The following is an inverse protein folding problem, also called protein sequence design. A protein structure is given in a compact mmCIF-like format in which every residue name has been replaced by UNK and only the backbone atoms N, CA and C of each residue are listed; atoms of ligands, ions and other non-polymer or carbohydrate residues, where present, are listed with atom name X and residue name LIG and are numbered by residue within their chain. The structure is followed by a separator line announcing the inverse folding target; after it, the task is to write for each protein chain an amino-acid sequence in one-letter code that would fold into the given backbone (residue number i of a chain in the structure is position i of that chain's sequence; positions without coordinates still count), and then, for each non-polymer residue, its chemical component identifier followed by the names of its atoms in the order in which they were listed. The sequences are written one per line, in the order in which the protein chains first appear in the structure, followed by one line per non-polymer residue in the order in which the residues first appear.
data_IF_575217935259
#
_entry.id   IF_575217935259
#
_cell.length_a   1.000
_cell.length_b   1.000
_cell.length_c   1.000
_cell.angle_alpha   90.00
_cell.angle_beta   90.00
_cell.angle_gamma   90.00
#
_symmetry.space_group_name_H-M   'P 1'
#
loop_
_entity.id
_entity.type
_entity.pdbx_description
1 polymer ?
#
# COMPACT_ATOMS: atom_id res chain seq x y z
N UNK A 1 -16.13 8.87 19.12
CA UNK A 1 -15.39 8.13 18.34
C UNK A 1 -16.61 7.28 17.43
N UNK A 2 -15.98 7.36 16.17
CA UNK A 2 -17.26 6.39 15.40
C UNK A 2 -17.15 4.75 15.53
N UNK A 3 -18.99 4.34 16.11
CA UNK A 3 -18.70 2.74 16.33
C UNK A 3 -18.24 2.02 14.91
N UNK A 4 -17.27 0.91 15.39
CA UNK A 4 -16.74 0.12 14.76
C UNK A 4 -17.71 -0.28 13.35
N UNK A 5 -19.05 -0.38 13.80
CA UNK A 5 -20.28 -1.10 12.86
C UNK A 5 -20.57 0.39 12.15
N UNK A 6 -20.26 1.42 12.27
CA UNK A 6 -20.81 2.87 11.53
C UNK A 6 -20.03 2.73 10.21
N UNK A 7 -19.00 2.66 10.31
CA UNK A 7 -17.41 2.88 9.39
C UNK A 7 -17.99 1.47 8.50
N UNK A 8 -17.73 0.16 8.74
CA UNK A 8 -18.22 -0.53 7.53
C UNK A 8 -19.29 -0.52 6.77
N UNK A 9 -20.76 0.22 7.32
CA UNK A 9 -21.85 0.28 6.71
C UNK A 9 -22.05 1.30 5.60
N UNK A 10 -21.02 2.13 6.16
CA UNK A 10 -21.30 3.30 4.97
C UNK A 10 -20.18 3.05 3.80
N UNK A 11 -19.00 2.33 4.10
CA UNK A 11 -17.91 1.70 2.97
C UNK A 11 -18.68 0.69 2.31
N UNK A 12 -19.20 -0.30 2.96
CA UNK A 12 -20.22 -1.28 2.07
C UNK A 12 -21.45 -1.05 0.86
N UNK A 13 -22.17 0.30 1.65
CA UNK A 13 -23.09 1.21 0.79
C UNK A 13 -21.85 1.71 -0.37
N UNK A 14 -20.95 2.74 -0.15
CA UNK A 14 -20.13 3.00 -1.30
C UNK A 14 -20.02 2.04 -2.13
N UNK A 15 -19.38 0.79 -1.72
CA UNK A 15 -19.22 -0.15 -2.64
C UNK A 15 -20.35 -0.97 -3.36
N UNK A 16 -21.17 -0.95 -2.52
CA UNK A 16 -22.80 -0.88 -3.40
C UNK A 16 -23.13 0.08 -4.66
N UNK A 17 -22.45 0.86 -4.24
CA UNK A 17 -22.82 2.02 -5.26
C UNK A 17 -21.66 1.95 -6.15
N UNK A 18 -21.00 1.23 -6.93
CA UNK A 18 -20.01 0.93 -7.41
C UNK A 18 -18.83 2.50 -7.56
N UNK A 19 -18.47 2.77 -6.43
CA UNK A 19 -17.53 4.17 -6.56
C UNK A 19 -16.14 3.18 -7.00
N UNK A 20 -15.29 4.36 -7.52
CA UNK A 20 -14.11 4.33 -8.26
C UNK A 20 -13.06 4.74 -7.45
N UNK A 21 -13.52 5.92 -6.68
CA UNK A 21 -12.32 6.51 -5.26
C UNK A 21 -12.89 6.46 -4.02
N UNK A 22 -12.11 5.87 -3.35
CA UNK A 22 -12.40 6.11 -1.94
C UNK A 22 -11.29 6.66 -1.16
N UNK A 23 -11.58 8.01 -0.61
CA UNK A 23 -10.39 8.22 0.66
C UNK A 23 -11.02 8.56 1.98
N UNK A 24 -9.99 7.56 2.67
CA UNK A 24 -10.94 7.09 4.15
C UNK A 24 -9.63 7.66 4.59
N UNK A 25 -9.81 8.72 5.03
CA UNK A 25 -9.01 9.48 6.60
C UNK A 25 -9.74 9.44 7.61
N UNK A 26 -9.74 8.56 8.59
CA UNK A 26 -10.69 8.64 9.95
C UNK A 26 -9.76 7.60 11.15
N UNK A 27 -9.98 7.23 12.06
CA UNK A 27 -9.85 6.52 12.72
C UNK A 27 -10.03 4.69 12.83
N UNK A 28 -9.49 4.18 11.97
CA UNK A 28 -9.22 3.27 11.37
C UNK A 28 -9.11 1.73 12.72
N UNK A 29 -11.13 1.10 12.62
CA UNK A 29 -10.44 -0.49 13.36
C UNK A 29 -10.27 -1.62 12.30
N UNK A 30 -11.55 -1.67 11.55
CA UNK A 30 -11.41 -3.11 10.46
C UNK A 30 -12.71 -2.51 9.30
N UNK A 31 -12.05 -2.09 8.41
CA UNK A 31 -12.35 -2.69 6.62
C UNK A 31 -12.53 -3.14 6.20
N UNK A 32 -14.55 -3.26 5.82
CA UNK A 32 -15.30 -4.48 5.42
C UNK A 32 -14.19 -4.81 3.74
N UNK A 33 -15.03 -6.64 4.25
CA UNK A 33 -14.45 -7.56 2.64
C UNK A 33 -14.85 -7.04 1.57
N UNK A 34 -16.05 -6.33 0.94
CA UNK A 34 -16.29 -6.04 0.15
C UNK A 34 -15.59 -4.43 -0.29
N UNK A 35 -14.86 -3.70 0.42
CA UNK A 35 -14.02 -2.94 0.12
C UNK A 35 -12.38 -3.83 -0.59
N UNK A 36 -11.59 -4.85 0.38
CA UNK A 36 -10.76 -5.74 -0.84
C UNK A 36 -11.30 -6.32 -2.21
N UNK A 37 -12.65 -6.41 -1.80
CA UNK A 37 -12.84 -7.16 -3.89
C UNK A 37 -13.88 -6.57 -4.21
N UNK A 38 -13.57 -5.04 -4.19
CA UNK A 38 -14.17 -3.88 -5.01
C UNK A 38 -13.86 -4.00 -6.70
N UNK A 39 -14.66 -4.47 -7.37
CA UNK A 39 -14.12 -4.82 -8.86
C UNK A 39 -14.15 -3.06 -9.97
N UNK A 40 -14.89 -2.09 -9.19
CA UNK A 40 -14.90 -0.70 -9.74
C UNK A 40 -14.30 0.31 -9.19
N UNK A 41 -13.49 -0.11 -7.71
CA UNK A 41 -12.29 0.65 -7.30
C UNK A 41 -10.99 0.77 -8.22
N UNK A 42 -11.33 1.84 -8.71
CA UNK A 42 -9.57 2.65 -8.98
C UNK A 42 -8.43 3.56 -8.46
N UNK A 43 -8.97 4.31 -7.04
CA UNK A 43 -8.24 4.81 -6.43
C UNK A 43 -8.34 4.56 -5.10
N UNK A 44 -7.76 4.07 -4.03
CA UNK A 44 -7.98 4.10 -2.89
C UNK A 44 -6.67 4.66 -2.02
N UNK A 45 -7.17 5.75 -0.97
CA UNK A 45 -6.53 5.98 0.11
C UNK A 45 -7.23 5.78 1.11
N UNK A 46 -6.11 5.50 2.21
CA UNK A 46 -6.36 4.51 3.78
C UNK A 46 -5.16 5.37 4.45
N UNK A 47 -5.68 6.36 5.26
CA UNK A 47 -4.94 6.66 6.28
C UNK A 47 -5.17 6.81 7.85
N UNK A 48 -4.28 6.62 8.63
CA UNK A 48 -4.29 6.51 9.47
C UNK A 48 -3.84 8.04 10.83
N UNK A 49 -5.41 8.91 10.69
CA UNK A 49 -4.63 10.35 11.64
C UNK A 49 -3.48 10.14 13.11
N UNK A 50 -3.78 9.13 13.05
CA UNK A 50 -2.91 9.43 14.81
C UNK A 50 -1.59 7.97 14.49
N UNK A 51 -0.27 7.59 15.04
CA UNK A 51 0.66 7.52 15.08
C UNK A 51 0.26 6.09 15.79
N UNK A 52 -0.87 6.09 16.20
CA UNK A 52 -0.92 4.59 17.49
C UNK A 52 -2.62 3.85 17.31
N UNK A 53 -2.93 4.47 16.31
CA UNK A 53 -4.49 3.88 16.38
C UNK A 53 -5.16 3.84 14.78
N UNK A 54 -4.71 2.57 14.02
CA UNK A 54 -5.47 2.19 12.71
C UNK A 54 -4.39 1.22 12.12
N UNK A 55 -4.48 -0.19 12.75
CA UNK A 55 -3.87 -1.11 11.80
C UNK A 55 -4.86 -1.62 10.64
N UNK A 56 -4.24 -1.42 9.28
CA UNK A 56 -4.33 -1.83 8.41
C UNK A 56 -4.76 -3.22 8.53
N UNK A 57 -5.81 -3.72 9.28
CA UNK A 57 -5.93 -5.52 8.56
C UNK A 57 -6.56 -6.04 7.58
N UNK A 58 -5.63 -6.44 6.22
CA UNK A 58 -6.00 -6.94 5.40
C UNK A 58 -6.44 -8.23 5.25
N UNK A 59 -7.61 -8.63 4.84
CA UNK A 59 -7.91 -9.92 4.58
C UNK A 59 -7.06 -10.74 4.12
N UNK A 60 -7.30 -12.16 4.31
CA UNK A 60 -6.39 -13.20 3.21
C UNK A 60 -6.63 -13.14 1.97
N UNK A 61 -7.79 -12.65 1.51
CA UNK A 61 -8.16 -12.57 0.24
C UNK A 61 -8.32 -10.91 -0.21
N UNK A 62 -7.94 -10.48 -1.50
CA UNK A 62 -7.86 -9.54 -1.80
C UNK A 62 -8.01 -9.43 -3.66
N UNK A 63 -8.59 -8.69 -4.16
CA UNK A 63 -9.36 -9.00 -5.60
C UNK A 63 -9.71 -7.54 -5.88
N UNK A 64 -8.67 -6.96 -6.37
CA UNK A 64 -8.97 -5.85 -6.66
C UNK A 64 -8.64 -5.05 -8.10
N UNK A 65 -9.25 -5.60 -9.11
CA UNK A 65 -8.94 -5.34 -10.64
C UNK A 65 -8.53 -4.81 -11.52
N UNK A 66 -9.20 -3.29 -10.76
CA UNK A 66 -9.27 -1.96 -11.54
C UNK A 66 -7.95 -0.93 -10.54
N UNK A 67 -7.88 -1.47 -9.67
CA UNK A 67 -6.62 -0.55 -8.61
C UNK A 67 -5.67 -0.33 -9.34
N UNK A 68 -5.37 1.05 -9.59
CA UNK A 68 -4.87 1.40 -10.18
C UNK A 68 -3.61 2.56 -9.30
N UNK A 69 -4.23 3.73 -8.43
CA UNK A 69 -4.00 4.19 -7.30
C UNK A 69 -3.91 3.53 -5.81
N UNK A 70 -2.60 3.39 -5.01
CA UNK A 70 -3.03 2.75 -4.21
C UNK A 70 -1.95 4.29 -3.02
N UNK A 71 -2.84 4.42 -1.89
CA UNK A 71 -1.80 5.54 -1.24
C UNK A 71 -2.49 5.13 0.54
N UNK A 72 -1.57 4.43 1.21
CA UNK A 72 -1.25 3.80 2.47
C UNK A 72 -0.66 3.93 3.29
N UNK A 73 -1.30 3.97 4.27
CA UNK A 73 -0.20 3.83 5.82
C UNK A 73 0.07 2.50 6.46
N UNK A 74 1.59 1.85 7.11
CA UNK A 74 1.24 0.69 7.40
C UNK A 74 2.81 0.85 8.54
N UNK A 75 2.25 0.00 9.19
CA UNK A 75 3.13 -0.67 10.44
C UNK A 75 3.84 -1.47 9.66
N UNK A 76 5.42 -1.57 10.01
CA UNK A 76 6.47 -1.98 9.63
C UNK A 76 6.37 -3.45 9.94
N UNK A 77 5.66 -4.08 10.68
CA UNK A 77 5.43 -5.48 11.38
C UNK A 77 3.85 -5.90 10.41
N UNK A 78 3.21 -5.27 9.83
CA UNK A 78 2.12 -5.91 9.21
C UNK A 78 2.45 -5.39 7.19
N UNK A 79 3.86 -4.92 7.14
CA UNK A 79 4.47 -4.43 5.64
C UNK A 79 3.78 -5.99 4.83
N UNK A 80 3.78 -6.98 5.31
CA UNK A 80 3.46 -8.51 4.62
C UNK A 80 1.86 -8.82 3.98
N UNK A 81 1.01 -8.08 5.37
CA UNK A 81 -0.37 -7.73 5.00
C UNK A 81 -0.52 -6.66 3.39
N UNK A 82 0.38 -5.42 3.53
CA UNK A 82 0.45 -4.51 2.05
C UNK A 82 0.87 -5.41 1.78
N UNK A 83 1.55 -5.97 1.60
CA UNK A 83 2.51 -6.55 0.24
C UNK A 83 0.76 -7.81 -0.60
N UNK A 84 0.34 -8.69 0.65
CA UNK A 84 -0.85 -8.87 0.08
C UNK A 84 -1.69 -8.08 -0.60
N UNK A 85 -2.44 -6.87 0.04
CA UNK A 85 -3.12 -6.01 -0.70
C UNK A 85 -2.62 -5.50 -2.12
N UNK A 86 -1.22 -5.24 -2.27
CA UNK A 86 -0.44 -5.03 -3.57
C UNK A 86 -0.60 -5.80 -4.43
N UNK A 87 -0.62 -7.24 -3.97
CA UNK A 87 -0.48 -8.42 -4.75
C UNK A 87 -2.00 -8.77 -5.51
N UNK A 88 -3.26 -8.35 -4.84
CA UNK A 88 -3.88 -8.28 -5.28
C UNK A 88 -4.83 -7.68 -6.30
N UNK A 89 -3.49 -6.29 -6.64
CA UNK A 89 -4.47 -5.31 -7.44
C UNK A 89 -3.23 -5.41 -8.89
N UNK A 90 -3.76 -6.09 -10.27
CA UNK A 90 -3.08 -6.67 -10.63
C UNK A 90 -2.30 -5.21 -12.07
N UNK A 91 -3.06 -4.30 -12.25
CA UNK A 91 -2.82 -3.18 -12.64
C UNK A 91 -2.52 -2.18 -12.08
N UNK A 92 -1.82 -1.87 -10.65
CA UNK A 92 -1.47 -1.28 -9.81
C UNK A 92 -0.39 -0.24 -10.52
N UNK A 93 -0.09 0.98 -10.80
CA UNK A 93 0.55 2.08 -11.46
C UNK A 93 1.03 2.94 -10.19
N UNK A 94 0.24 2.96 -9.45
CA UNK A 94 0.96 4.45 -8.42
C UNK A 94 0.67 3.39 -6.79
N UNK A 95 1.87 3.52 -6.04
CA UNK A 95 1.83 2.95 -5.18
C UNK A 95 2.63 4.73 -3.93
N UNK A 96 1.77 4.69 -2.94
CA UNK A 96 2.55 5.38 -1.86
C UNK A 96 2.34 4.81 -0.91
N UNK A 97 3.32 4.91 0.21
CA UNK A 97 3.48 4.30 1.31
C UNK A 97 3.91 4.48 2.72
N UNK A 98 3.56 5.11 3.46
CA UNK A 98 3.63 5.76 4.89
C UNK A 98 4.33 4.68 6.09
N UNK A 99 5.27 4.49 5.79
CA UNK A 99 5.94 2.74 6.60
C UNK A 99 5.70 3.72 8.13
N UNK A 100 5.44 3.28 9.24
CA UNK A 100 5.39 3.22 10.53
C UNK A 100 6.53 2.50 11.37
N UNK A 101 7.62 3.15 12.22
CA UNK A 101 8.13 1.99 12.30
C UNK A 101 8.11 1.07 13.86
N UNK A 102 8.12 0.13 13.77
CA UNK A 102 8.14 -0.85 15.09
C UNK A 102 8.82 -1.88 14.83
N UNK A 103 10.21 -1.89 14.15
CA UNK A 103 11.54 -3.36 13.65
C UNK A 103 11.14 -3.91 13.08
N UNK A 104 11.68 -4.77 11.31
CA UNK A 104 11.83 -5.92 11.11
C UNK A 104 11.82 -6.36 9.82
N UNK A 105 12.82 -6.46 9.30
CA UNK A 105 12.63 -7.28 7.49
C UNK A 105 13.23 -5.76 7.06
N UNK A 106 13.97 -6.57 5.63
CA UNK A 106 14.25 -6.24 4.61
C UNK A 106 13.18 -6.62 3.78
N UNK A 107 12.83 -5.48 2.55
CA UNK A 107 11.68 -5.54 2.13
C UNK A 107 11.91 -5.09 0.55
N UNK A 108 11.40 -6.41 -0.31
CA UNK A 108 11.48 -6.75 -1.30
C UNK A 108 10.05 -6.16 -2.03
N UNK A 109 10.27 -5.23 -3.12
CA UNK A 109 9.24 -4.65 -3.97
C UNK A 109 9.11 -5.07 -5.60
N UNK A 110 8.81 -5.86 -5.75
CA UNK A 110 8.48 -6.74 -7.12
C UNK A 110 7.08 -6.34 -7.71
N UNK A 111 6.93 -5.45 -8.05
CA UNK A 111 5.98 -4.64 -8.78
C UNK A 111 6.05 -4.52 -10.18
N UNK A 112 6.03 -5.55 -10.94
CA UNK A 112 5.98 -5.07 -13.01
C UNK A 112 5.28 -3.63 -13.52
N UNK A 113 3.90 -3.41 -12.87
CA UNK A 113 3.05 -2.74 -13.51
C UNK A 113 3.17 -1.25 -13.06
N UNK A 114 4.08 -0.80 -11.88
CA UNK A 114 4.07 0.19 -11.00
C UNK A 114 5.10 1.28 -11.83
N UNK A 115 4.60 2.64 -12.36
CA UNK A 115 5.21 3.46 -12.33
C UNK A 115 5.37 4.35 -11.88
N UNK A 116 4.70 5.02 -10.94
CA UNK A 116 5.08 5.63 -9.38
C UNK A 116 5.15 4.99 -8.36
N UNK A 117 6.30 5.35 -7.73
CA UNK A 117 6.88 4.58 -5.92
C UNK A 117 6.69 5.92 -5.06
N UNK A 118 5.92 6.24 -4.24
CA UNK A 118 6.57 7.28 -3.21
C UNK A 118 6.47 6.19 -1.53
N UNK A 119 7.71 6.56 -1.19
CA UNK A 119 7.78 5.96 0.24
C UNK A 119 8.54 6.85 1.04
N UNK A 120 7.93 6.65 2.43
CA UNK A 120 7.92 8.06 3.77
C UNK A 120 8.05 6.77 4.95
N UNK A 121 9.09 7.29 5.40
CA UNK A 121 9.28 6.76 6.58
C UNK A 121 9.40 7.47 7.87
N UNK A 122 9.38 7.67 9.32
CA UNK A 122 9.55 8.51 9.86
C UNK A 122 10.80 8.27 11.10
N UNK A 123 11.47 7.22 10.54
CA UNK A 123 12.68 6.58 11.35
C UNK A 123 13.74 7.24 11.18
N UNK A 124 14.51 7.02 12.19
CA UNK A 124 16.27 7.40 11.97
C UNK A 124 16.75 6.63 11.79
N UNK A 125 17.09 5.44 11.60
CA UNK A 125 17.84 4.36 11.32
C UNK A 125 17.35 2.76 10.95
N UNK A 126 16.99 3.18 9.58
CA UNK A 126 16.37 1.69 8.93
C UNK A 126 17.83 0.48 8.57
N UNK A 127 18.04 0.00 9.48
CA UNK A 127 18.89 -1.07 9.03
C UNK A 127 18.77 -2.36 8.10
N UNK A 128 17.71 -2.07 7.31
CA UNK A 128 16.64 -2.79 6.15
C UNK A 128 16.57 -2.45 4.88
N UNK A 129 17.09 -3.75 4.19
CA UNK A 129 17.63 -3.39 2.93
C UNK A 129 15.92 -3.15 2.34
N UNK A 130 16.24 -2.61 1.72
CA UNK A 130 15.00 -1.98 0.21
C UNK A 130 15.64 -2.56 -1.08
N UNK A 131 15.24 -3.72 -1.61
CA UNK A 131 15.08 -4.17 -2.61
C UNK A 131 14.13 -3.76 -3.42
N UNK A 132 14.22 -2.88 -4.79
CA UNK A 132 12.98 -2.34 -5.57
C UNK A 132 13.18 -3.14 -6.73
N UNK A 133 12.64 -3.91 -7.46
CA UNK A 133 12.50 -4.57 -9.01
C UNK A 133 11.47 -4.36 -9.63
N UNK A 134 11.26 -2.80 -10.18
CA UNK A 134 10.16 -2.24 -10.75
C UNK A 134 11.25 -1.83 -12.17
N UNK A 135 10.72 -2.68 -13.02
CA UNK A 135 10.52 -1.87 -14.18
C UNK A 135 10.65 -1.44 -15.38
N UNK A 136 9.11 -0.96 -14.77
CA UNK A 136 8.46 0.60 -15.61
C UNK A 136 8.10 1.48 -14.91
N UNK A 137 8.84 1.45 -13.72
CA UNK A 137 9.23 2.76 -12.99
C UNK A 137 9.72 3.97 -13.42
N UNK A 138 8.74 4.92 -13.60
CA UNK A 138 8.81 6.63 -14.15
C UNK A 138 9.15 7.46 -13.17
N UNK A 139 8.73 7.06 -11.79
CA UNK A 139 8.39 8.03 -10.81
C UNK A 139 8.88 7.76 -9.38
N UNK A 140 10.13 8.17 -8.96
CA UNK A 140 10.41 7.78 -7.41
C UNK A 140 10.22 8.54 -6.05
N UNK A 141 9.83 8.85 -5.31
CA UNK A 141 9.77 9.57 -4.19
C UNK A 141 10.10 8.78 -3.12
N UNK A 142 11.56 9.45 -2.16
CA UNK A 142 11.88 8.48 -1.16
C UNK A 142 12.42 9.57 -0.01
N UNK A 143 11.60 9.49 1.09
CA UNK A 143 11.23 10.74 2.18
C UNK A 143 11.73 9.77 3.53
N UNK A 144 12.64 10.23 4.65
CA UNK A 144 13.15 10.18 5.68
C UNK A 144 14.66 9.49 5.83
N UNK A 145 15.12 9.22 6.22
CA UNK A 145 16.41 8.27 6.66
C UNK A 145 16.55 6.86 5.84
N UNK A 146 15.79 7.11 4.81
CA UNK A 146 15.79 5.22 4.00
C UNK A 146 16.90 5.55 3.11
N UNK A 147 17.84 6.54 3.15
CA UNK A 147 19.22 6.39 2.09
C UNK A 147 20.27 5.54 2.23
N UNK A 148 20.40 4.43 3.58
CA UNK A 148 21.03 3.96 3.46
C UNK A 148 21.61 2.40 2.79
N UNK A 149 20.19 1.34 2.76
CA UNK A 149 20.01 0.50 2.29
C UNK A 149 19.63 0.38 0.82
N UNK A 150 18.69 1.35 0.22
CA UNK A 150 17.94 1.42 -1.17
C UNK A 150 19.08 0.14 -2.05
N UNK A 151 18.51 -0.81 -2.90
CA UNK A 151 19.13 -1.46 -3.40
C UNK A 151 18.34 -1.32 -4.96
N UNK A 152 18.40 -0.84 -6.06
CA UNK A 152 17.81 -0.89 -6.94
C UNK A 152 17.95 -2.16 -8.05
N UNK A 153 17.57 -3.00 -8.74
CA UNK A 153 17.89 -4.49 -9.14
C UNK A 153 18.11 -3.78 -9.99
N UNK A 154 19.21 -3.91 -11.48
CA UNK A 154 19.25 -2.94 -12.74
C UNK A 154 18.12 -4.08 -13.95
N UNK A 155 17.44 -3.45 -14.62
CA UNK A 155 16.17 -3.89 -15.16
C UNK A 155 17.00 -4.85 -16.74
N UNK A 156 18.15 -4.42 -16.37
CA UNK A 156 19.44 -4.92 -18.24
C UNK A 156 19.81 -6.88 -17.71
N UNK A 157 18.86 -7.50 -18.64
CA UNK A 157 19.67 -8.49 -19.23
C UNK A 157 18.93 -9.64 -19.36
N UNK A 158 18.37 -9.25 -20.74
CA UNK A 158 18.25 -10.35 -21.93
C UNK A 158 17.27 -10.00 -22.79
N UNK A 159 17.96 -9.15 -24.09
CA UNK A 159 17.82 -9.27 -24.91
C UNK A 159 19.32 -9.78 -25.36
N UNK A 160 19.26 -10.92 -25.54
CA UNK A 160 20.06 -11.86 -25.91
C UNK A 160 19.54 -12.18 -27.48
N UNK A 161 20.91 -12.10 -28.58
CA UNK A 161 20.32 -12.08 -29.96
C UNK A 161 19.61 -13.14 -30.56
#
# INVERSE_FOLDING_TARGET
MVPKSSLSKWIDKAVKLNVCELDINVQLFDLPLSLFTCKTLTNLKVFARYRNFGVLNVPPLVILPCLKTLDISVHSKRLVKAFRLINGCPVLESLSLLILPQEVGDYNFNIPTLKRLELRTNDFISRHKVVLNLPNLEYLYVDGMLGSNFVMEDLSSTISD
#
